data_IF_500249806882
#
_entry.id   IF_500249806882
#
_cell.length_a   1.000
_cell.length_b   1.000
_cell.length_c   1.000
_cell.angle_alpha   90.00
_cell.angle_beta   90.00
_cell.angle_gamma   90.00
#
_symmetry.space_group_name_H-M   'P 1'
#
loop_
_entity.id
_entity.type
_entity.pdbx_description
1 polymer ?
#
# COMPACT_ATOMS: atom_id res chain seq x y z
N UNK A 1 -7.38 6.96 -3.23
CA UNK A 1 -6.66 6.77 -2.36
C UNK A 1 -7.06 8.75 -1.73
N UNK A 2 -7.26 9.69 -1.65
CA UNK A 2 -7.44 10.73 -0.97
C UNK A 2 -8.80 10.73 -0.23
N UNK A 3 -10.42 9.94 -1.36
CA UNK A 3 -10.93 9.68 -0.52
C UNK A 3 -11.10 9.26 0.91
N UNK A 4 -10.18 7.91 1.17
CA UNK A 4 -9.94 7.10 1.59
C UNK A 4 -9.35 7.93 3.16
N UNK A 5 -8.76 8.65 2.75
CA UNK A 5 -8.26 9.23 3.76
C UNK A 5 -9.01 9.90 4.61
N UNK A 6 -9.75 11.10 4.06
CA UNK A 6 -10.87 11.88 5.07
C UNK A 6 -11.74 10.85 4.93
N UNK A 7 -12.40 10.04 4.91
CA UNK A 7 -13.81 9.25 5.56
C UNK A 7 -12.57 8.17 6.37
N UNK A 8 -11.33 7.84 6.56
CA UNK A 8 -11.09 7.24 7.98
C UNK A 8 -10.87 8.15 9.03
N UNK A 9 -10.13 9.48 8.35
CA UNK A 9 -10.55 10.50 9.73
C UNK A 9 -11.47 10.76 10.50
N UNK A 10 -12.44 10.47 9.39
CA UNK A 10 -13.92 11.40 9.66
C UNK A 10 -14.43 9.72 11.31
N UNK A 11 -14.63 8.79 10.31
CA UNK A 11 -15.25 7.54 10.52
C UNK A 11 -14.53 6.49 11.37
N UNK A 12 -12.82 6.45 11.12
CA UNK A 12 -12.11 5.35 11.75
C UNK A 12 -12.51 3.80 11.01
N UNK A 13 -13.25 4.10 10.13
CA UNK A 13 -13.80 3.02 9.47
C UNK A 13 -13.49 2.90 7.85
N UNK A 14 -12.36 2.21 6.71
CA UNK A 14 -12.69 2.37 5.81
C UNK A 14 -14.04 1.72 4.70
N UNK A 15 -14.81 2.50 4.62
CA UNK A 15 -15.86 1.48 3.57
C UNK A 15 -15.36 0.68 2.73
N UNK A 16 -15.94 -0.50 2.89
CA UNK A 16 -15.56 -1.56 1.96
C UNK A 16 -16.12 -1.40 0.49
N UNK A 17 -16.70 -0.22 -0.06
CA UNK A 17 -16.74 -0.11 -1.19
C UNK A 17 -15.81 0.79 -1.72
N UNK A 18 -14.68 1.47 -1.37
CA UNK A 18 -13.64 2.56 -1.68
C UNK A 18 -12.78 0.85 -1.89
N UNK A 19 -12.95 -0.18 -1.24
CA UNK A 19 -12.05 -1.05 -1.33
C UNK A 19 -11.98 -1.93 -2.71
N UNK A 20 -13.68 -2.28 -2.86
CA UNK A 20 -13.90 -2.76 -4.10
C UNK A 20 -13.52 -1.87 -4.82
N UNK A 21 -13.65 -0.73 -5.33
CA UNK A 21 -13.30 0.28 -6.41
C UNK A 21 -11.69 0.34 -6.23
N UNK A 22 -10.94 0.20 -5.31
CA UNK A 22 -9.57 -0.13 -5.81
C UNK A 22 -9.22 -1.55 -6.34
N UNK A 23 -10.17 -2.41 -6.01
CA UNK A 23 -9.42 -3.57 -6.56
C UNK A 23 -10.53 -4.03 -7.88
N UNK A 24 -11.55 -3.37 -8.53
CA UNK A 24 -11.80 -3.52 -9.39
C UNK A 24 -10.76 -2.92 -10.90
N UNK A 25 -10.46 -1.47 -10.05
CA UNK A 25 -9.36 -0.59 -10.80
C UNK A 25 -8.15 -1.78 -11.31
N UNK A 26 -7.71 -2.48 -10.08
CA UNK A 26 -7.00 -3.70 -10.66
C UNK A 26 -6.80 -4.32 -11.90
N UNK A 27 -8.46 -4.93 -11.15
CA UNK A 27 -8.59 -5.86 -12.22
C UNK A 27 -8.94 -5.13 -13.57
N UNK A 28 -9.08 -4.08 -14.40
CA UNK A 28 -9.21 -2.97 -15.10
C UNK A 28 -8.03 -2.58 -15.95
N UNK A 29 -6.48 -2.84 -14.45
CA UNK A 29 -5.60 -2.63 -14.84
C UNK A 29 -5.15 -4.06 -15.97
N UNK A 30 -5.65 -5.03 -15.23
CA UNK A 30 -4.90 -6.12 -15.92
C UNK A 30 -5.50 -6.58 -17.38
N UNK A 31 -6.49 -6.33 -17.21
CA UNK A 31 -7.49 -6.06 -18.96
C UNK A 31 -6.82 -5.39 -19.82
N UNK A 32 -6.58 -4.39 -19.02
CA UNK A 32 -5.83 -3.28 -20.19
C UNK A 32 -4.37 -3.98 -20.57
N UNK A 33 -3.87 -4.31 -19.66
CA UNK A 33 -2.33 -5.04 -19.85
C UNK A 33 -2.43 -6.49 -20.46
N UNK A 34 -3.53 -6.85 -20.76
CA UNK A 34 -3.39 -8.13 -21.89
C UNK A 34 -4.14 -7.36 -23.02
N UNK A 35 -4.48 -6.44 -23.15
CA UNK A 35 -5.19 -5.99 -24.36
C UNK A 35 -3.85 -5.01 -25.49
N UNK A 36 -2.98 -4.40 -24.09
CA UNK A 36 -2.32 -4.18 -24.67
C UNK A 36 -0.96 -5.11 -25.09
N UNK A 37 -0.27 -6.01 -24.10
CA UNK A 37 0.33 -6.90 -24.97
C UNK A 37 -0.13 -7.85 -26.23
N UNK A 38 -1.36 -7.01 -26.63
CA UNK A 38 -1.61 -7.75 -27.99
C UNK A 38 -1.81 -6.63 -28.93
N UNK A 39 -1.55 -5.28 -28.70
CA UNK A 39 -1.70 -3.97 -29.76
C UNK A 39 -0.33 -3.11 -29.38
N UNK A 40 0.61 -2.85 -30.16
CA UNK A 40 1.48 -2.19 -30.08
C UNK A 40 1.15 -0.58 -29.93
N UNK A 41 1.77 0.11 -28.74
CA UNK A 41 0.65 1.21 -28.75
C UNK A 41 0.41 2.01 -27.72
N UNK A 42 0.13 1.55 -26.52
CA UNK A 42 -0.93 1.68 -25.74
C UNK A 42 0.06 1.12 -24.02
N UNK A 43 1.03 1.75 -24.43
CA UNK A 43 2.17 1.79 -23.14
C UNK A 43 1.40 2.57 -22.40
N UNK A 44 0.75 3.49 -22.36
CA UNK A 44 0.82 4.65 -21.21
C UNK A 44 -0.34 4.67 -19.87
N UNK A 45 -1.25 3.20 -20.48
CA UNK A 45 -1.93 2.43 -19.06
C UNK A 45 -1.55 1.44 -18.69
N UNK A 46 -0.96 0.46 -19.31
CA UNK A 46 0.04 -0.81 -18.57
C UNK A 46 0.96 -0.33 -17.39
N UNK A 47 1.08 -0.67 -16.49
CA UNK A 47 2.02 -0.62 -15.04
C UNK A 47 2.99 -1.64 -15.42
N UNK A 48 3.80 -0.99 -16.44
CA UNK A 48 5.21 -1.50 -16.96
C UNK A 48 5.94 -2.82 -15.77
N UNK A 49 5.88 -3.73 -15.80
CA UNK A 49 6.54 -4.91 -15.08
C UNK A 49 5.59 -5.54 -14.02
N UNK A 50 4.47 -5.26 -14.07
CA UNK A 50 3.73 -5.73 -13.09
C UNK A 50 2.89 -7.06 -13.26
N UNK A 51 3.86 -8.44 -13.22
CA UNK A 51 3.33 -9.92 -13.84
C UNK A 51 1.94 -10.14 -12.70
N UNK A 52 0.81 -10.86 -13.38
CA UNK A 52 0.24 -11.60 -12.81
C UNK A 52 0.23 -12.13 -11.04
N UNK A 53 1.19 -12.72 -11.08
CA UNK A 53 1.85 -13.35 -10.15
C UNK A 53 2.64 -12.39 -8.93
N UNK A 54 2.93 -11.21 -9.74
CA UNK A 54 3.61 -10.19 -8.76
C UNK A 54 2.27 -9.42 -7.64
N UNK A 55 1.19 -9.34 -8.44
CA UNK A 55 -0.52 -8.91 -7.98
C UNK A 55 -0.89 -9.52 -7.39
N UNK A 56 -0.80 -11.01 -7.15
CA UNK A 56 -1.33 -12.18 -6.46
C UNK A 56 -0.57 -12.46 -5.09
N UNK A 57 1.42 -12.35 -4.79
CA UNK A 57 2.11 -12.17 -4.35
C UNK A 57 1.43 -10.90 -3.69
N UNK A 58 0.85 -9.47 -3.93
CA UNK A 58 0.83 -8.32 -3.26
C UNK A 58 -0.03 -8.38 -2.64
N UNK A 59 -1.05 -8.99 -3.20
CA UNK A 59 -2.53 -9.40 -2.09
C UNK A 59 -2.71 -10.03 -0.47
N UNK A 60 -1.53 -10.71 -0.71
CA UNK A 60 -0.96 -11.28 0.15
C UNK A 60 0.28 -11.35 1.22
N UNK A 61 1.06 -10.57 0.84
CA UNK A 61 2.70 -10.09 1.32
C UNK A 61 2.30 -9.39 2.67
N UNK A 62 1.28 -8.58 2.37
CA UNK A 62 1.03 -7.30 3.66
C UNK A 62 -0.19 -8.03 4.26
N UNK A 63 -1.31 -7.55 3.67
CA UNK A 63 -2.71 -8.43 4.04
C UNK A 63 -2.55 -9.69 5.20
N UNK A 64 -2.04 -10.73 4.81
CA UNK A 64 -1.42 -12.00 5.55
C UNK A 64 -1.12 -12.10 7.24
N UNK A 65 0.72 -10.91 7.12
CA UNK A 65 1.21 -10.26 8.35
C UNK A 65 0.11 -10.02 9.23
N UNK A 66 -0.73 -8.71 8.66
CA UNK A 66 -1.63 -7.71 9.21
C UNK A 66 -2.57 -8.29 10.04
N UNK A 67 -3.40 -9.70 8.97
CA UNK A 67 -4.21 -10.55 9.51
C UNK A 67 -3.88 -11.04 10.33
N UNK A 68 -2.81 -11.87 11.00
CA UNK A 68 -2.16 -12.49 11.44
C UNK A 68 -1.73 -11.89 12.60
N UNK A 69 -1.73 -10.38 12.79
CA UNK A 69 -1.37 -9.15 14.17
C UNK A 69 -2.73 -8.88 14.95
N UNK A 70 -3.62 -8.94 13.80
CA UNK A 70 -4.57 -8.45 14.30
C UNK A 70 -5.78 -9.65 15.08
N UNK A 71 -5.22 -11.23 14.86
CA UNK A 71 -5.71 -11.96 15.36
C UNK A 71 -4.66 -12.52 16.52
N UNK A 72 -3.68 -12.01 17.14
CA UNK A 72 -3.15 -12.07 18.27
C UNK A 72 -3.81 -10.75 19.22
N UNK A 73 -3.51 -9.80 18.51
CA UNK A 73 -3.74 -8.07 18.88
C UNK A 73 -4.93 -7.59 18.46
N UNK A 74 -6.52 -7.83 18.65
CA UNK A 74 -7.45 -7.03 18.17
C UNK A 74 -7.61 -5.46 17.45
N UNK A 75 -7.08 -5.10 18.81
CA UNK A 75 -6.85 -3.72 19.03
C UNK A 75 -5.87 -3.18 18.26
N UNK A 76 -5.17 -3.77 17.71
CA UNK A 76 -3.60 -3.29 17.16
C UNK A 76 -3.81 -2.79 15.66
N UNK A 77 -4.45 -3.37 15.00
CA UNK A 77 -5.13 -2.62 13.04
C UNK A 77 -6.24 -2.50 13.30
N UNK A 78 -6.67 -1.97 12.28
CA UNK A 78 -8.18 -1.15 11.90
C UNK A 78 -8.18 -2.70 10.70
N UNK A 79 -9.60 -3.66 10.52
CA UNK A 79 -9.91 -4.44 9.67
C UNK A 79 -10.17 -4.03 8.33
N UNK A 80 -10.29 -2.69 8.21
CA UNK A 80 -10.65 -1.35 7.10
C UNK A 80 -9.21 -1.77 6.47
N UNK A 81 -7.52 -1.39 7.15
CA UNK A 81 -6.41 -1.52 6.39
C UNK A 81 -5.93 -3.17 5.77
N UNK A 82 -6.29 -3.62 6.51
CA UNK A 82 -6.36 -5.47 5.86
C UNK A 82 -6.84 -5.11 4.32
N UNK A 83 -8.13 -4.43 4.45
CA UNK A 83 -8.84 -4.96 3.36
C UNK A 83 -8.05 -3.59 2.25
N UNK A 84 -7.71 -2.67 2.53
CA UNK A 84 -6.84 -1.69 1.37
C UNK A 84 -5.69 -2.38 1.32
N UNK A 85 -4.79 -2.97 1.97
CA UNK A 85 -3.85 -4.09 1.68
C UNK A 85 -3.87 -4.69 0.70
N UNK A 86 -4.86 -5.75 0.62
CA UNK A 86 -5.65 -6.85 -0.39
C UNK A 86 -5.79 -5.67 -1.43
N UNK A 87 -6.27 -4.91 -1.72
CA UNK A 87 -6.87 -4.65 -2.69
C UNK A 87 -5.67 -3.67 -3.51
N UNK A 88 -4.72 -3.11 -3.00
CA UNK A 88 -4.05 -2.37 -3.38
C UNK A 88 -2.46 -3.16 -3.83
N UNK A 89 -2.29 -4.03 -2.94
CA UNK A 89 -1.73 -4.89 -3.31
C UNK A 89 -1.69 -5.54 -4.65
N UNK A 90 -2.96 -6.16 -5.32
CA UNK A 90 -3.29 -6.28 -6.25
C UNK A 90 -3.76 -5.42 -7.53
N UNK A 91 -3.33 -4.33 -7.09
CA UNK A 91 -3.61 -3.07 -8.17
C UNK A 91 -1.99 -3.03 -8.54
N UNK A 92 -1.15 -2.70 -7.06
CA UNK A 92 0.66 -2.38 -7.17
C UNK A 92 1.08 -3.40 -7.60
N UNK A 93 0.59 -4.19 -7.18
CA UNK A 93 1.82 -5.37 -7.36
C UNK A 93 2.61 -5.77 -6.18
N UNK A 94 3.45 -6.97 -5.32
CA UNK A 94 4.13 -7.28 -4.20
C UNK A 94 5.20 -5.67 -3.98
N UNK A 95 5.96 -5.41 -5.08
CA UNK A 95 7.17 -4.60 -4.34
C UNK A 95 6.55 -3.04 -3.90
N UNK A 96 5.88 -2.81 -5.07
CA UNK A 96 5.11 -1.38 -4.60
C UNK A 96 4.24 -1.26 -3.63
N UNK A 97 3.69 -2.10 -2.91
CA UNK A 97 2.74 -2.57 -2.18
C UNK A 97 3.52 -2.60 -1.02
N UNK A 98 4.77 -3.36 -0.78
CA UNK A 98 6.23 -3.32 0.24
C UNK A 98 6.44 -1.83 0.61
N UNK A 99 6.73 -1.38 -0.70
CA UNK A 99 7.26 -0.10 -0.03
C UNK A 99 6.30 0.77 0.35
N UNK A 100 5.45 1.12 0.03
CA UNK A 100 3.83 1.89 0.32
C UNK A 100 4.07 1.70 2.39
N UNK A 101 3.51 0.43 2.09
CA UNK A 101 3.24 -0.44 3.93
C UNK A 101 4.15 0.41 4.27
N UNK A 102 5.95 0.35 4.20
CA UNK A 102 6.62 1.07 4.97
C UNK A 102 6.60 1.98 5.31
N UNK A 103 6.67 3.03 3.94
CA UNK A 103 6.62 4.68 4.10
C UNK A 103 5.30 4.56 4.60
N UNK A 104 4.10 4.61 4.61
CA UNK A 104 3.06 4.57 5.68
C UNK A 104 3.36 4.09 7.01
N UNK A 105 3.92 2.81 7.18
CA UNK A 105 4.23 2.71 8.63
C UNK A 105 5.34 4.09 9.31
N UNK A 106 6.13 4.35 8.23
CA UNK A 106 7.19 5.47 9.29
C UNK A 106 6.24 6.13 9.25
N UNK A 107 5.50 7.41 8.59
CA UNK A 107 4.74 8.17 8.53
C UNK A 107 3.90 7.96 10.35
N UNK A 108 3.15 6.99 10.02
CA UNK A 108 1.75 6.51 11.01
C UNK A 108 3.25 6.78 12.49
N UNK A 109 4.21 5.81 12.28
CA UNK A 109 5.15 5.50 13.44
C UNK A 109 5.49 6.95 14.21
N UNK A 110 5.82 7.71 12.99
CA UNK A 110 6.59 9.52 13.95
C UNK A 110 5.01 10.11 14.46
N UNK A 111 4.03 10.01 13.53
CA UNK A 111 2.82 10.57 14.16
C UNK A 111 2.14 9.99 15.60
N UNK A 112 2.31 9.13 15.45
CA UNK A 112 2.16 8.41 17.32
C UNK A 112 3.01 8.73 18.26
N UNK A 113 4.36 8.61 17.76
CA UNK A 113 5.06 8.76 19.17
C UNK A 113 4.98 10.32 19.19
N UNK A 114 4.66 11.65 18.40
CA UNK A 114 4.33 12.43 18.71
C UNK A 114 2.90 12.68 19.64
N UNK A 115 2.05 11.69 19.08
CA UNK A 115 0.86 12.14 19.99
C UNK A 115 1.12 11.51 21.20
N UNK A 116 1.61 10.16 21.34
CA UNK A 116 2.09 10.07 22.69
C UNK A 116 2.97 10.76 23.68
N UNK A 117 3.94 11.57 23.46
CA UNK A 117 4.94 12.81 23.81
C UNK A 117 4.22 13.83 24.40
N UNK A 118 3.05 14.07 23.27
CA UNK A 118 2.15 15.34 23.41
C UNK A 118 1.11 15.17 24.36
N UNK A 119 1.18 13.57 25.20
CA UNK A 119 0.22 13.66 25.81
C UNK A 119 -1.53 14.01 25.48
N UNK A 120 -1.66 14.12 24.32
CA UNK A 120 -2.93 15.24 23.60
C UNK A 120 -4.15 14.17 23.27
N UNK A 121 -3.84 13.03 23.61
CA UNK A 121 -4.85 11.90 23.69
C UNK A 121 -5.11 11.26 24.56
N UNK A 122 -6.36 10.94 25.10
CA UNK A 122 -6.75 9.92 26.43
C UNK A 122 -6.42 8.78 26.33
N UNK A 123 -6.46 8.08 26.59
CA UNK A 123 -6.00 6.60 27.07
C UNK A 123 -6.77 5.48 25.81
N UNK A 124 -7.77 6.00 25.30
CA UNK A 124 -8.64 4.99 24.49
C UNK A 124 -8.70 6.00 23.01
N UNK A 125 -8.27 6.40 22.82
CA UNK A 125 -8.56 6.94 21.52
C UNK A 125 -8.02 6.00 20.40
N UNK A 126 -8.08 5.38 19.84
CA UNK A 126 -7.69 4.54 18.31
C UNK A 126 -7.47 5.49 17.08
N UNK A 127 -6.17 5.60 17.57
CA UNK A 127 -5.65 5.65 16.00
C UNK A 127 -5.61 5.62 14.82
N UNK A 128 -5.90 6.66 14.15
CA UNK A 128 -6.69 5.88 12.57
C UNK A 128 -5.64 5.42 11.34
N UNK A 129 -5.20 4.34 11.23
CA UNK A 129 -3.99 4.41 10.64
C UNK A 129 -4.20 4.41 8.98
N UNK A 130 -4.68 4.23 8.73
CA UNK A 130 -5.31 4.60 7.09
C UNK A 130 -4.98 5.89 6.34
N UNK A 131 -4.74 6.86 6.77
CA UNK A 131 -4.30 8.08 6.34
C UNK A 131 -3.02 7.83 5.54
N UNK A 132 -2.29 7.44 6.80
CA UNK A 132 -0.62 7.11 6.82
C UNK A 132 -0.58 5.97 5.14
N UNK A 133 -1.31 5.38 5.79
CA UNK A 133 -1.31 3.90 4.67
C UNK A 133 -1.96 4.59 3.58
N UNK A 134 -2.40 5.34 2.99
CA UNK A 134 -2.84 5.77 2.24
C UNK A 134 -1.87 6.79 1.30
N UNK A 135 -1.18 7.36 1.91
CA UNK A 135 -0.36 8.27 1.40
C UNK A 135 0.65 7.73 1.16
N UNK A 136 1.21 6.94 2.13
CA UNK A 136 2.63 5.68 1.35
C UNK A 136 2.35 4.97 0.30
N UNK A 137 1.12 4.56 0.20
CA UNK A 137 0.51 3.86 -1.35
C UNK A 137 0.23 4.78 -2.47
N UNK A 138 0.24 5.91 -2.19
CA UNK A 138 -0.13 7.78 -3.17
C UNK A 138 1.12 7.33 -2.96
N UNK A 139 2.16 7.51 -2.98
CA UNK A 139 3.43 7.72 -2.96
C UNK A 139 4.21 6.95 -3.81
N UNK A 140 3.99 5.34 -3.77
CA UNK A 140 4.36 4.35 -4.65
C UNK A 140 4.01 4.20 -5.76
N UNK A 141 2.33 4.94 -5.93
CA UNK A 141 1.56 4.71 -7.24
C UNK A 141 2.59 5.96 -8.38
N UNK A 142 3.02 7.01 -7.63
CA UNK A 142 3.71 7.83 -8.70
C UNK A 142 4.90 7.99 -9.12
N UNK A 143 5.67 7.35 -7.70
CA UNK A 143 7.36 7.55 -8.17
C UNK A 143 7.95 6.02 -7.70
N UNK A 144 6.81 4.82 -7.51
CA UNK A 144 6.79 3.40 -7.04
C UNK A 144 8.50 2.82 -8.18
N UNK A 145 8.10 2.70 -9.16
CA UNK A 145 9.28 2.38 -10.36
C UNK A 145 10.67 2.79 -9.97
N UNK A 146 10.75 4.01 -10.19
CA UNK A 146 12.13 4.92 -10.13
C UNK A 146 12.19 4.90 -8.63
N UNK A 147 11.75 4.40 -7.50
CA UNK A 147 12.00 4.21 -6.15
C UNK A 147 12.40 2.70 -5.91
N UNK A 148 11.92 1.68 -6.27
CA UNK A 148 12.58 0.71 -6.28
C UNK A 148 13.58 0.60 -7.20
N UNK A 149 13.64 0.62 -8.41
CA UNK A 149 15.12 0.95 -9.27
C UNK A 149 16.26 1.25 -8.16
N UNK A 150 15.90 2.80 -7.93
CA UNK A 150 16.79 3.50 -7.21
C UNK A 150 17.28 2.41 -5.94
N UNK A 151 16.13 1.76 -5.00
CA UNK A 151 16.29 1.14 -4.15
C UNK A 151 17.33 0.09 -4.27
N UNK A 152 17.13 -1.29 -5.40
CA UNK A 152 17.65 -2.10 -6.15
C UNK A 152 18.82 -2.22 -6.59
N UNK A 153 19.22 -0.60 -6.89
CA UNK A 153 20.94 -0.18 -7.59
C UNK A 153 21.27 -0.03 -5.98
N UNK A 154 20.65 0.62 -5.45
CA UNK A 154 21.67 0.73 -4.20
C UNK A 154 22.32 -0.77 -3.56
N UNK A 155 20.87 -1.09 -3.51
CA UNK A 155 21.58 -2.69 -2.76
C UNK A 155 22.44 -3.25 -3.53
N UNK A 156 22.30 -3.44 -4.75
CA UNK A 156 23.62 -4.22 -5.95
C UNK A 156 25.03 -3.65 -5.72
N UNK A 157 24.73 -1.96 -5.45
CA UNK A 157 26.32 -1.34 -5.37
C UNK A 157 26.76 -1.94 -3.68
N UNK A 158 26.07 -1.62 -2.81
CA UNK A 158 26.21 -2.32 -1.41
C UNK A 158 26.73 -4.09 -1.19
N UNK A 159 26.31 -4.43 -2.20
CA UNK A 159 26.51 -5.86 -2.03
C UNK A 159 27.82 -6.62 -3.10
N UNK A 160 28.05 -5.29 -3.94
CA UNK A 160 29.28 -5.30 -5.02
C UNK A 160 30.20 -4.14 -4.95
N UNK A 161 31.18 -3.97 -3.94
CA UNK A 161 31.69 -2.49 -3.85
C UNK A 161 32.88 -2.80 -5.09
N UNK A 162 32.99 -3.69 -5.94
CA UNK A 162 34.31 -3.92 -6.71
C UNK A 162 33.60 -3.82 -8.03
N UNK A 163 32.43 -3.19 -8.71
CA UNK A 163 32.33 -2.42 -10.54
C UNK A 163 32.11 -1.43 -10.12
#
# INVERSE_FOLDING_TARGET
LTVVTFIDMDTMEIPFILNVIIFVMGVVSLILQFVSDAAPGSEFLAMDGVTIVSRLIGMICISLPLYLIVLIIPEGFGGGDIKLMFAAGFLLGWKATVVGFFIGLILGGIYGVICLVRRSHGKNDHFAFGPFLSVGLAITLFCGNNLMNRYIDFLKAAMNPEI
#
